data_IF_872393854885
#
_entry.id   IF_872393854885
#
_cell.length_a   1.000
_cell.length_b   1.000
_cell.length_c   1.000
_cell.angle_alpha   90.00
_cell.angle_beta   90.00
_cell.angle_gamma   90.00
#
_symmetry.space_group_name_H-M   'P 1'
#
loop_
_entity.id
_entity.type
_entity.pdbx_description
1 polymer ?
#
# COMPACT_ATOMS: atom_id res chain seq x y z
N UNK A 1 -33.65 -39.49 23.85
CA UNK A 1 -32.50 -39.49 23.61
C UNK A 1 -32.02 -38.21 22.88
N UNK A 2 -31.37 -37.32 24.16
CA UNK A 2 -30.87 -36.13 23.62
C UNK A 2 -30.42 -35.44 22.46
N UNK A 3 -31.29 -34.57 22.08
CA UNK A 3 -30.32 -33.48 20.71
C UNK A 3 -30.13 -32.49 21.50
N UNK A 4 -29.34 -32.06 22.66
CA UNK A 4 -28.31 -31.25 23.32
C UNK A 4 -26.52 -30.58 22.48
N UNK A 5 -27.39 -29.38 21.92
CA UNK A 5 -25.74 -28.52 21.91
C UNK A 5 -24.92 -28.36 20.68
N UNK A 6 -25.28 -27.99 19.57
CA UNK A 6 -24.51 -28.16 18.68
C UNK A 6 -24.01 -26.52 19.13
N UNK A 7 -22.76 -26.29 19.75
CA UNK A 7 -23.12 -25.10 20.58
C UNK A 7 -22.01 -23.97 19.27
N UNK A 8 -22.82 -23.60 19.14
CA UNK A 8 -22.66 -22.13 18.26
C UNK A 8 -20.83 -21.31 18.74
N UNK A 9 -20.27 -22.34 18.44
CA UNK A 9 -18.28 -22.27 18.07
C UNK A 9 -18.72 -20.62 17.98
N UNK A 10 -18.51 -20.01 19.37
CA UNK A 10 -18.52 -18.39 19.62
C UNK A 10 -16.61 -17.62 18.81
N UNK A 11 -16.88 -17.76 17.22
CA UNK A 11 -16.17 -17.20 16.85
C UNK A 11 -15.03 -16.15 17.09
N UNK A 12 -13.60 -16.10 16.95
CA UNK A 12 -12.99 -15.52 18.15
C UNK A 12 -13.38 -14.12 17.71
N UNK A 13 -13.81 -13.29 18.28
CA UNK A 13 -13.72 -11.51 17.82
C UNK A 13 -12.86 -11.24 17.99
N UNK A 14 -12.04 -11.21 16.75
CA UNK A 14 -10.12 -10.86 16.67
C UNK A 14 -10.51 -9.29 16.06
N UNK A 15 -9.67 -8.49 17.38
CA UNK A 15 -9.38 -6.92 16.92
C UNK A 15 -9.41 -6.65 15.28
N UNK A 16 -8.14 -7.54 15.11
CA UNK A 16 -7.50 -7.57 13.63
C UNK A 16 -7.84 -9.22 13.13
N UNK A 17 -8.45 -8.64 12.01
CA UNK A 17 -8.94 -10.01 11.25
C UNK A 17 -8.06 -9.65 9.98
N UNK A 18 -7.05 -10.77 9.38
CA UNK A 18 -6.52 -11.01 8.63
C UNK A 18 -7.31 -11.44 7.92
N UNK A 19 -8.04 -11.19 6.05
CA UNK A 19 -8.51 -11.95 5.55
C UNK A 19 -7.38 -11.84 4.54
N UNK A 20 -7.50 -13.40 3.63
CA UNK A 20 -6.84 -13.45 2.19
C UNK A 20 -8.24 -13.31 1.32
N UNK A 21 -8.07 -12.14 0.20
CA UNK A 21 -8.58 -12.15 -1.33
C UNK A 21 -8.29 -13.51 -1.64
N UNK A 22 -9.18 -14.56 -1.97
CA UNK A 22 -9.31 -15.79 -2.77
C UNK A 22 -8.69 -15.33 -3.97
N UNK A 23 -8.43 -16.10 -4.88
CA UNK A 23 -7.43 -16.32 -6.15
C UNK A 23 -8.49 -15.87 -7.06
N UNK A 24 -8.21 -14.88 -8.38
CA UNK A 24 -8.91 -14.92 -9.50
C UNK A 24 -9.39 -15.98 -10.03
N UNK A 25 -10.93 -15.69 -10.36
CA UNK A 25 -11.36 -16.80 -11.21
C UNK A 25 -10.69 -16.65 -12.71
N UNK A 26 -11.35 -17.90 -13.42
CA UNK A 26 -10.63 -17.73 -15.03
C UNK A 26 -11.47 -17.04 -15.89
N UNK A 27 -12.76 -16.59 -15.48
CA UNK A 27 -13.04 -15.76 -16.31
C UNK A 27 -12.69 -14.37 -15.94
N UNK A 28 -12.20 -14.15 -14.28
CA UNK A 28 -12.00 -12.66 -14.09
C UNK A 28 -10.00 -12.19 -15.19
N UNK A 29 -9.50 -13.48 -15.04
CA UNK A 29 -8.38 -13.35 -15.46
C UNK A 29 -8.25 -13.14 -17.16
N UNK A 30 -9.12 -13.98 -17.66
CA UNK A 30 -9.77 -13.50 -18.95
C UNK A 30 -10.06 -12.46 -19.75
N UNK A 31 -11.10 -11.40 -18.79
CA UNK A 31 -11.44 -10.25 -18.39
C UNK A 31 -10.39 -8.97 -18.33
N UNK A 32 -9.18 -9.47 -17.07
CA UNK A 32 -8.15 -8.52 -16.92
C UNK A 32 -7.17 -8.53 -17.66
N UNK A 33 -7.11 -9.55 -18.83
CA UNK A 33 -6.35 -9.81 -20.17
C UNK A 33 -6.43 -9.58 -21.42
N UNK A 34 -7.99 -9.31 -21.49
CA UNK A 34 -8.49 -8.92 -22.42
C UNK A 34 -8.36 -7.41 -23.11
N UNK A 35 -7.89 -6.27 -22.14
CA UNK A 35 -7.52 -5.08 -22.18
C UNK A 35 -6.85 -4.38 -21.92
N UNK A 36 -6.11 -3.46 -22.04
CA UNK A 36 -4.54 -2.92 -21.45
C UNK A 36 -5.09 -2.51 -19.98
N UNK A 37 -4.30 -2.56 -18.82
CA UNK A 37 -5.12 -2.15 -17.57
C UNK A 37 -4.07 -0.47 -17.43
N UNK A 38 -4.95 0.54 -17.98
CA UNK A 38 -4.45 1.89 -18.02
C UNK A 38 -4.15 2.33 -16.65
N UNK A 39 -4.93 2.02 -15.79
CA UNK A 39 -4.50 2.32 -14.02
C UNK A 39 -3.84 2.20 -13.69
N UNK A 40 -2.65 1.39 -14.00
CA UNK A 40 -1.32 0.76 -13.43
C UNK A 40 -0.57 1.10 -14.58
N UNK A 41 -0.67 0.81 -15.70
CA UNK A 41 0.74 0.77 -17.23
C UNK A 41 1.24 2.10 -17.12
N UNK A 42 0.51 3.34 -17.16
CA UNK A 42 1.52 4.18 -16.60
C UNK A 42 2.01 4.45 -15.80
N UNK A 43 2.56 3.64 -14.34
CA UNK A 43 3.51 3.64 -13.40
C UNK A 43 4.85 3.43 -14.53
N UNK A 44 4.79 2.19 -15.53
CA UNK A 44 6.27 1.95 -15.81
C UNK A 44 6.79 2.84 -16.91
N UNK A 45 6.05 4.58 -16.97
CA UNK A 45 6.29 5.32 -17.32
C UNK A 45 7.74 5.85 -17.17
N UNK A 46 8.90 6.61 -17.61
CA UNK A 46 9.92 7.33 -17.20
C UNK A 46 9.76 8.38 -16.27
N UNK A 47 8.36 9.31 -16.53
CA UNK A 47 7.99 10.21 -16.07
C UNK A 47 7.48 9.95 -14.69
N UNK A 48 6.82 8.70 -14.28
CA UNK A 48 5.92 8.27 -13.28
C UNK A 48 7.29 7.86 -12.07
N UNK A 49 8.43 7.50 -12.54
CA UNK A 49 9.78 7.52 -11.85
C UNK A 49 10.35 8.94 -11.03
N UNK A 50 10.20 9.86 -12.43
CA UNK A 50 10.34 11.17 -11.78
C UNK A 50 9.62 11.80 -10.79
N UNK A 51 8.58 11.49 -11.05
CA UNK A 51 7.69 12.17 -10.36
C UNK A 51 7.97 12.10 -8.43
N UNK A 52 8.20 10.82 -8.29
CA UNK A 52 8.44 10.84 -6.86
C UNK A 52 9.78 11.72 -6.03
N UNK A 53 10.56 11.76 -7.23
CA UNK A 53 11.99 12.67 -6.51
C UNK A 53 11.27 14.28 -6.75
N UNK A 54 10.51 14.76 -7.68
CA UNK A 54 9.65 16.10 -7.82
C UNK A 54 8.86 16.03 -6.44
N UNK A 55 7.66 15.04 -6.15
CA UNK A 55 6.88 15.08 -5.26
C UNK A 55 7.81 15.45 -3.42
N UNK A 56 9.08 14.81 -3.76
CA UNK A 56 9.87 14.31 -2.28
C UNK A 56 10.57 16.14 -2.18
N UNK A 57 11.16 16.29 -3.69
CA UNK A 57 11.30 17.77 -3.48
C UNK A 57 10.53 18.66 -3.10
N UNK A 58 9.08 18.92 -3.54
CA UNK A 58 8.41 19.53 -3.21
C UNK A 58 7.71 19.68 -2.02
N UNK A 59 7.75 18.67 -1.13
CA UNK A 59 7.54 18.40 -0.16
C UNK A 59 8.57 18.94 1.23
N UNK A 60 9.70 18.80 0.55
CA UNK A 60 10.68 18.79 1.53
C UNK A 60 10.89 20.49 1.47
N UNK A 61 10.49 21.01 0.47
CA UNK A 61 10.85 22.53 0.06
C UNK A 61 9.39 23.39 1.31
N UNK A 62 8.43 22.51 0.91
CA UNK A 62 7.67 22.97 1.21
C UNK A 62 7.33 23.07 3.39
N UNK A 63 8.06 22.04 3.49
CA UNK A 63 8.33 22.20 5.07
C UNK A 63 9.18 22.46 5.51
N UNK A 64 10.68 22.98 5.11
CA UNK A 64 11.79 23.95 4.91
C UNK A 64 11.28 25.67 5.11
N UNK A 65 10.25 25.73 4.33
CA UNK A 65 9.81 27.33 4.58
C UNK A 65 8.93 27.80 5.79
N UNK A 66 8.50 26.53 6.32
CA UNK A 66 7.05 27.00 7.53
C UNK A 66 8.40 27.54 8.59
N UNK A 67 8.23 28.67 8.93
CA UNK A 67 8.57 29.43 10.23
C UNK A 67 8.73 28.44 11.66
N UNK A 68 9.70 27.98 12.26
CA UNK A 68 9.95 27.76 13.27
C UNK A 68 9.85 25.66 13.61
N UNK A 69 9.55 25.57 12.07
CA UNK A 69 10.13 23.52 11.44
C UNK A 69 11.60 23.73 11.92
N UNK A 70 11.99 23.07 12.30
CA UNK A 70 13.35 22.64 12.37
C UNK A 70 13.61 21.19 11.31
N UNK A 71 15.20 21.57 10.83
CA UNK A 71 15.62 20.58 10.08
C UNK A 71 15.39 18.74 9.99
N UNK A 72 14.96 18.62 10.90
CA UNK A 72 15.04 17.35 11.52
C UNK A 72 13.47 16.91 11.36
N UNK A 73 12.53 18.09 12.19
CA UNK A 73 11.32 18.01 11.64
C UNK A 73 10.67 17.94 10.30
N UNK A 74 11.27 18.99 9.67
CA UNK A 74 11.14 18.97 8.18
C UNK A 74 11.37 18.03 6.98
N UNK A 75 12.28 16.67 7.70
CA UNK A 75 12.16 15.29 6.94
C UNK A 75 11.84 14.68 7.58
N UNK A 76 11.46 14.49 8.93
CA UNK A 76 10.23 14.08 8.81
C UNK A 76 8.96 13.84 8.59
N UNK A 77 8.38 15.44 8.19
CA UNK A 77 6.98 15.17 8.02
C UNK A 77 7.47 14.74 7.00
N UNK A 78 8.36 15.06 5.43
CA UNK A 78 8.33 15.08 4.25
C UNK A 78 8.41 13.57 3.94
N UNK A 79 8.97 12.50 4.80
CA UNK A 79 8.99 11.40 5.05
C UNK A 79 7.48 10.75 5.43
N UNK A 80 6.69 11.16 6.53
CA UNK A 80 5.60 10.30 6.68
C UNK A 80 4.79 10.91 5.82
N UNK A 81 5.11 12.07 5.23
CA UNK A 81 3.77 12.66 4.22
C UNK A 81 3.60 11.98 2.71
N UNK A 82 4.93 11.56 2.35
CA UNK A 82 5.22 10.65 1.22
C UNK A 82 4.64 9.24 1.48
N UNK A 83 4.81 8.62 2.46
CA UNK A 83 4.75 7.64 2.83
C UNK A 83 3.38 7.46 2.77
N UNK A 84 2.37 8.17 3.86
CA UNK A 84 0.56 8.02 3.90
C UNK A 84 0.33 8.38 2.15
N UNK A 85 0.90 9.00 0.87
CA UNK A 85 0.70 9.27 -0.24
C UNK A 85 0.61 7.78 -0.72
N UNK A 86 1.46 7.55 -0.40
CA UNK A 86 1.97 6.38 -1.74
C UNK A 86 0.90 4.73 -0.72
N UNK A 87 0.61 4.88 0.38
CA UNK A 87 -0.17 3.76 1.34
C UNK A 87 -1.71 4.02 0.42
N UNK A 88 -1.94 5.29 0.20
CA UNK A 88 -3.60 5.95 -0.20
C UNK A 88 -3.32 5.18 -1.42
N UNK A 89 -2.43 5.77 -2.40
CA UNK A 89 -2.28 5.24 -4.22
C UNK A 89 -2.21 4.17 -4.13
N UNK A 90 -1.12 3.32 -3.66
CA UNK A 90 -0.97 1.67 -3.45
C UNK A 90 -1.85 0.85 -3.09
N UNK A 91 -2.21 1.57 -2.27
CA UNK A 91 -2.45 0.48 -0.98
C UNK A 91 -3.97 0.07 -1.04
N UNK A 92 -4.75 1.71 -0.69
CA UNK A 92 -5.68 1.92 -0.10
C UNK A 92 -7.02 2.02 -1.63
N UNK A 93 -6.51 2.97 -2.55
CA UNK A 93 -7.10 2.74 -3.84
C UNK A 93 -7.26 1.33 -4.55
N UNK A 94 -8.59 0.98 -5.02
CA UNK A 94 -8.81 -0.28 -5.06
C UNK A 94 -9.48 -0.57 -6.58
N UNK A 95 -10.00 -1.39 -7.69
CA UNK A 95 -10.38 -1.21 -8.56
C UNK A 95 -9.97 0.13 -9.85
N UNK A 96 -10.50 0.10 -11.00
CA UNK A 96 -10.78 0.82 -12.03
C UNK A 96 -11.04 2.07 -11.86
N UNK A 97 -10.93 3.43 -12.74
CA UNK A 97 -11.75 4.49 -12.32
C UNK A 97 -13.14 4.40 -13.70
N UNK A 98 -12.93 3.06 -14.52
CA UNK A 98 -13.84 2.76 -15.50
C UNK A 98 -13.99 1.64 -15.45
N UNK A 99 -15.16 0.66 -16.24
CA UNK A 99 -15.49 -0.38 -15.77
C UNK A 99 -15.76 -1.08 -17.22
N UNK A 100 -14.23 -1.56 -17.75
CA UNK A 100 -14.72 -2.71 -19.06
C UNK A 100 -13.84 -4.26 -19.14
N UNK A 101 -14.25 -4.44 -17.93
CA UNK A 101 -13.70 -5.46 -17.50
C UNK A 101 -14.58 -6.32 -16.49
N UNK A 102 -15.72 -6.09 -16.21
CA UNK A 102 -16.68 -6.65 -15.53
C UNK A 102 -16.63 -7.01 -14.14
N UNK A 103 -15.70 -5.90 -13.71
CA UNK A 103 -15.26 -5.26 -12.24
C UNK A 103 -14.16 -6.48 -12.03
N UNK A 104 -13.32 -7.12 -13.11
CA UNK A 104 -12.18 -8.27 -12.86
C UNK A 104 -11.10 -7.41 -11.92
N UNK A 105 -10.81 -5.94 -11.80
CA UNK A 105 -10.35 -5.16 -10.64
C UNK A 105 -10.21 -5.11 -9.21
N UNK A 106 -11.83 -5.16 -9.23
CA UNK A 106 -12.62 -4.40 -8.12
C UNK A 106 -11.72 -4.92 -6.94
N UNK A 107 -11.23 -6.00 -6.39
CA UNK A 107 -11.24 -6.79 -5.39
C UNK A 107 -9.00 -6.01 -5.60
N UNK A 108 -8.60 -5.65 -6.34
CA UNK A 108 -7.16 -5.02 -6.32
C UNK A 108 -6.80 -3.97 -6.20
N UNK A 109 -6.37 -3.63 -5.09
CA UNK A 109 -5.57 -2.70 -4.99
C UNK A 109 -4.39 -2.32 -6.52
N UNK A 110 -3.76 -1.09 -6.33
CA UNK A 110 -3.29 -0.12 -7.44
C UNK A 110 -1.67 -1.58 -7.41
N UNK A 111 -1.11 -1.61 -6.22
CA UNK A 111 -0.06 -2.29 -6.37
C UNK A 111 -0.08 -3.82 -6.91
N UNK A 112 -1.01 -4.21 -6.56
CA UNK A 112 -1.41 -5.61 -6.92
C UNK A 112 -1.53 -5.89 -8.59
N UNK A 113 -2.20 -4.53 -9.10
CA UNK A 113 -2.30 -4.29 -10.70
C UNK A 113 -1.32 -4.29 -11.15
N UNK A 114 -0.45 -3.36 -10.62
CA UNK A 114 0.91 -3.07 -11.34
C UNK A 114 1.38 -4.57 -12.33
N UNK A 115 1.90 -4.51 -13.64
CA UNK A 115 2.84 -5.66 -14.32
C UNK A 115 1.86 -6.59 -13.91
N UNK A 116 0.55 -6.63 -14.06
CA UNK A 116 -0.61 -8.43 -14.23
C UNK A 116 -0.29 -8.80 -12.97
N UNK A 117 -0.08 -8.37 -11.57
CA UNK A 117 0.33 -8.93 -10.74
C UNK A 117 2.27 -9.40 -10.64
N UNK A 118 2.93 -9.25 -11.32
CA UNK A 118 3.90 -9.98 -11.66
C UNK A 118 4.96 -9.19 -10.29
N UNK A 119 5.70 -9.93 -10.29
CA UNK A 119 6.44 -9.23 -8.49
C UNK A 119 7.86 -9.06 -9.31
N UNK A 120 8.68 -8.37 -8.32
CA UNK A 120 10.36 -8.17 -8.65
C UNK A 120 10.60 -6.99 -9.87
N UNK A 121 9.37 -6.44 -10.64
CA UNK A 121 9.61 -6.11 -11.67
C UNK A 121 10.35 -5.02 -11.60
N UNK A 122 11.13 -4.23 -12.53
CA UNK A 122 11.56 -3.13 -12.37
C UNK A 122 10.82 -1.96 -11.51
N UNK A 123 9.60 -1.55 -11.94
CA UNK A 123 8.71 -1.06 -11.89
C UNK A 123 8.55 -1.11 -10.32
N UNK A 124 8.25 -1.76 -9.66
CA UNK A 124 7.67 -2.81 -8.62
C UNK A 124 9.12 -2.33 -7.37
N UNK A 125 10.47 -2.92 -7.95
CA UNK A 125 11.71 -2.64 -7.43
C UNK A 125 12.02 -1.04 -7.49
N UNK A 126 11.87 -0.02 -8.23
CA UNK A 126 11.89 1.47 -8.30
C UNK A 126 10.94 1.45 -6.95
N UNK A 127 9.26 1.36 -6.98
CA UNK A 127 8.16 1.66 -6.15
C UNK A 127 8.28 1.46 -4.57
N UNK A 128 9.50 0.18 -4.56
CA UNK A 128 9.69 -0.21 -3.04
C UNK A 128 10.80 0.44 -2.53
N UNK A 129 11.72 0.38 -3.50
CA UNK A 129 13.49 1.19 -2.93
C UNK A 129 13.22 2.90 -2.52
N UNK A 130 12.19 3.78 -3.37
CA UNK A 130 12.07 4.75 -3.05
C UNK A 130 11.54 5.28 -1.36
N UNK A 131 10.85 5.04 -1.08
CA UNK A 131 10.30 5.12 0.37
C UNK A 131 11.40 4.21 1.74
N UNK A 132 12.27 3.25 1.14
CA UNK A 132 13.34 2.98 1.97
C UNK A 132 14.57 4.14 1.83
N UNK A 133 14.36 4.49 0.75
CA UNK A 133 15.82 5.25 0.37
C UNK A 133 15.43 6.29 1.23
N UNK A 134 14.16 7.39 1.10
CA UNK A 134 13.56 8.20 1.81
C UNK A 134 13.81 8.04 3.14
N UNK A 135 13.58 6.79 3.69
CA UNK A 135 13.64 6.39 4.86
C UNK A 135 15.11 7.01 5.61
N UNK A 136 15.97 6.26 4.78
CA UNK A 136 17.30 6.30 5.12
C UNK A 136 17.97 7.32 4.96
N UNK A 137 17.58 8.14 3.80
CA UNK A 137 18.15 9.93 4.44
C UNK A 137 17.59 10.62 5.79
N UNK A 138 16.00 10.79 5.83
CA UNK A 138 15.37 11.29 7.25
C UNK A 138 16.23 10.56 8.22
N UNK A 139 16.72 9.66 8.45
CA UNK A 139 17.19 8.89 9.55
C UNK A 139 18.51 9.64 9.46
N UNK A 140 19.58 10.04 8.31
CA UNK A 140 20.83 10.37 8.39
C UNK A 140 20.68 11.93 9.14
N UNK A 141 19.68 12.76 8.22
CA UNK A 141 19.27 14.54 8.73
C UNK A 141 18.63 14.28 9.77
N UNK A 142 18.17 13.41 10.49
CA UNK A 142 17.59 13.63 11.73
C UNK A 142 18.39 13.04 12.46
N UNK A 143 20.00 12.99 12.43
CA UNK A 143 21.31 12.65 13.09
C UNK A 143 20.76 11.40 14.45
N UNK A 144 20.00 10.45 13.48
CA UNK A 144 20.07 9.34 14.65
C UNK A 144 18.86 9.00 15.40
N UNK A 145 18.86 10.41 16.00
CA UNK A 145 17.89 10.68 17.09
C UNK A 145 16.60 9.15 16.90
N UNK A 146 16.62 9.09 18.58
CA UNK A 146 15.76 7.58 18.60
C UNK A 146 14.06 7.72 18.03
N UNK A 147 13.92 9.08 18.51
CA UNK A 147 12.06 9.40 18.29
C UNK A 147 11.89 9.35 17.22
N UNK A 148 12.78 10.51 16.12
CA UNK A 148 12.23 10.52 15.09
C UNK A 148 12.85 9.66 14.12
N UNK A 149 13.41 8.35 14.77
CA UNK A 149 14.01 7.04 14.09
C UNK A 149 12.43 6.26 14.03
N UNK A 150 12.17 6.02 15.16
CA UNK A 150 10.92 5.02 15.62
C UNK A 150 9.90 5.58 14.79
N UNK A 151 9.49 7.01 14.63
CA UNK A 151 8.21 7.20 13.68
C UNK A 151 8.46 7.32 12.40
N UNK A 152 9.61 7.89 11.52
CA UNK A 152 9.78 7.09 10.45
C UNK A 152 10.05 5.49 10.21
N UNK A 153 10.58 4.98 10.81
CA UNK A 153 10.43 3.96 10.74
C UNK A 153 9.37 3.02 10.92
N UNK A 154 8.22 3.28 11.96
CA UNK A 154 7.05 2.76 11.72
C UNK A 154 6.44 3.17 10.81
N UNK A 155 6.31 4.30 9.73
CA UNK A 155 5.54 4.86 8.63
C UNK A 155 6.63 4.28 7.37
N UNK A 156 7.57 3.78 7.63
CA UNK A 156 7.97 2.96 6.35
C UNK A 156 7.49 1.29 6.23
N UNK A 157 7.78 0.81 7.33
CA UNK A 157 6.74 -0.48 7.27
C UNK A 157 5.59 -0.56 7.17
N UNK A 158 4.88 0.70 7.67
CA UNK A 158 3.23 0.83 6.70
C UNK A 158 2.65 0.13 5.31
N UNK A 159 4.46 0.89 5.04
CA UNK A 159 4.10 1.10 3.52
C UNK A 159 4.61 0.17 2.71
N UNK A 160 5.69 -0.87 2.95
CA UNK A 160 6.70 -1.65 2.78
C UNK A 160 6.30 -2.84 2.75
N UNK A 161 5.54 -3.58 4.23
CA UNK A 161 5.16 -4.81 4.35
C UNK A 161 3.56 -4.75 3.24
N UNK A 162 2.89 -4.06 2.62
CA UNK A 162 2.02 -4.66 1.75
C UNK A 162 2.60 -4.50 0.44
N UNK A 163 3.68 -4.03 0.28
CA UNK A 163 4.56 -4.17 -0.97
C UNK A 163 4.92 -5.80 -0.77
N UNK A 164 5.49 -6.26 0.06
CA UNK A 164 6.49 -7.57 -0.50
C UNK A 164 5.30 -9.12 -0.61
N UNK A 165 5.80 -9.86 -1.48
CA UNK A 165 4.99 -10.67 -1.81
C UNK A 165 4.05 -11.44 -0.84
N UNK A 166 4.76 -11.70 0.57
CA UNK A 166 4.13 -12.62 1.13
C UNK A 166 2.64 -11.73 1.64
N UNK A 167 2.87 -10.45 1.47
CA UNK A 167 1.62 -9.61 1.55
C UNK A 167 0.43 -9.45 0.51
N UNK A 168 0.86 -10.40 -0.68
CA UNK A 168 -0.22 -10.23 -1.42
C UNK A 168 -1.40 -10.46 -1.28
N UNK A 169 -2.58 -9.83 -1.60
CA UNK A 169 -4.27 -10.11 -1.26
C UNK A 169 -4.34 -10.47 0.07
N UNK A 170 -3.78 -9.44 0.95
CA UNK A 170 -3.93 -9.64 2.34
C UNK A 170 -4.70 -8.46 2.65
N UNK A 171 -5.96 -8.50 3.47
CA UNK A 171 -6.37 -7.59 3.56
C UNK A 171 -6.84 -7.21 5.73
N UNK A 172 -6.43 -6.11 6.08
CA UNK A 172 -6.40 -5.78 7.07
C UNK A 172 -7.78 -5.09 7.61
N UNK A 173 -8.14 -5.49 8.26
CA UNK A 173 -9.97 -5.47 9.01
C UNK A 173 -9.70 -4.79 10.71
N UNK A 174 -10.15 -3.98 11.28
CA UNK A 174 -10.20 -3.38 12.24
C UNK A 174 -11.30 -3.13 12.80
N UNK A 175 -11.90 -4.16 13.66
CA UNK A 175 -13.43 -4.14 14.21
C UNK A 175 -14.50 -4.54 12.99
N UNK A 176 -14.18 -5.03 11.60
CA UNK A 176 -14.98 -5.89 10.56
C UNK A 176 -15.70 -6.81 11.32
N UNK A 177 -17.17 -7.32 11.42
CA UNK A 177 -17.56 -8.21 11.32
C UNK A 177 -16.83 -9.16 10.40
N UNK A 178 -16.95 -10.71 10.28
CA UNK A 178 -16.68 -11.68 9.17
C UNK A 178 -17.32 -11.36 8.03
N UNK A 179 -16.74 -11.77 6.90
CA UNK A 179 -17.42 -11.60 5.54
C UNK A 179 -18.61 -12.30 5.80
N UNK A 180 -19.66 -11.87 5.38
CA UNK A 180 -20.61 -12.59 5.19
C UNK A 180 -20.16 -13.86 3.96
N UNK A 181 -20.31 -15.64 4.54
CA UNK A 181 -20.25 -16.01 2.93
C UNK A 181 -21.26 -16.37 2.61
N UNK A 182 -21.34 -15.91 1.11
CA UNK A 182 -22.31 -16.03 0.46
C UNK A 182 -21.84 -17.03 -0.21
#
# INVERSE_FOLDING_TARGET
>A
MDDKNLGRRRRSSSILQVYHEPPETLEQISDQAALPNLNANWTNAKGAWTIHFVLIACLKIFYDVIPGVSQETSWTLTNITYMVGSYIMFHYVRGVPFEFNSGAFDNLNMWEQIDNGAQYTPTKKFLLSVPIVLFLLSTHYTHYDLAYFIINFLAVLAVIIPKLPFSHRMRFGLFSGLPEDE
#
